data_IF_614051293437
#
_entry.id   IF_614051293437
#
_cell.length_a   1.000
_cell.length_b   1.000
_cell.length_c   1.000
_cell.angle_alpha   90.00
_cell.angle_beta   90.00
_cell.angle_gamma   90.00
#
_symmetry.space_group_name_H-M   'P 1'
#
loop_
_entity.id
_entity.type
_entity.pdbx_description
1 polymer ?
#
# COMPACT_ATOMS: atom_id res chain seq x y z
N UNK A 1 5.50 -12.38 4.48
CA UNK A 1 5.18 -11.35 4.67
C UNK A 1 5.08 -11.02 3.21
N UNK A 2 4.00 -10.65 3.15
CA UNK A 2 3.34 -10.21 1.44
C UNK A 2 2.96 -8.74 1.53
N UNK A 3 3.41 -8.21 0.27
CA UNK A 3 3.50 -6.96 -0.30
C UNK A 3 2.74 -6.43 -1.13
N UNK A 4 1.55 -5.52 -1.18
CA UNK A 4 0.94 -4.89 -1.88
C UNK A 4 0.95 -3.57 -2.81
N UNK A 5 1.13 -3.94 -3.85
CA UNK A 5 0.99 -2.40 -4.52
C UNK A 5 -0.59 -2.26 -5.38
N UNK A 6 -0.98 -1.02 -5.29
CA UNK A 6 -2.43 -0.58 -5.61
C UNK A 6 -1.83 0.32 -6.60
N UNK A 7 -2.79 0.52 -7.95
CA UNK A 7 -2.96 1.61 -9.01
C UNK A 7 -4.27 2.52 -8.28
N UNK A 8 -4.65 3.34 -8.04
CA UNK A 8 -5.98 3.79 -8.19
C UNK A 8 -6.43 4.13 -9.42
N UNK A 9 -7.45 4.21 -10.04
CA UNK A 9 -8.36 5.28 -11.05
C UNK A 9 -9.21 4.27 -12.60
N UNK A 10 -8.90 4.47 -13.08
CA UNK A 10 -9.53 4.00 -14.00
C UNK A 10 -9.62 2.41 -14.94
N UNK A 11 -8.30 1.96 -14.91
CA UNK A 11 -7.71 0.28 -14.57
C UNK A 11 -7.00 0.27 -13.46
N UNK A 12 -7.21 -0.22 -12.70
CA UNK A 12 -6.49 -0.77 -11.29
C UNK A 12 -5.40 -2.26 -11.66
N UNK A 13 -4.40 -2.09 -11.28
CA UNK A 13 -3.57 -3.81 -11.22
C UNK A 13 -3.14 -3.36 -10.29
N UNK A 14 -2.68 -4.93 -9.73
CA UNK A 14 -2.29 -5.05 -8.46
C UNK A 14 -1.55 -6.05 -8.42
N UNK A 15 -0.10 -5.94 -7.44
CA UNK A 15 0.55 -7.24 -7.49
C UNK A 15 1.28 -7.32 -6.22
N UNK A 16 0.90 -9.19 -6.22
CA UNK A 16 1.88 -9.46 -4.60
C UNK A 16 2.95 -9.63 -4.80
N UNK A 17 3.79 -9.07 -3.74
CA UNK A 17 5.07 -9.55 -3.83
C UNK A 17 5.93 -10.42 -2.55
N UNK A 18 6.56 -10.93 -2.95
CA UNK A 18 7.20 -11.66 -1.48
C UNK A 18 8.73 -11.49 -0.83
N UNK A 19 8.90 -11.21 -0.13
CA UNK A 19 10.75 -11.12 0.34
C UNK A 19 11.42 -10.06 0.76
N UNK A 20 12.14 -9.57 0.61
CA UNK A 20 12.45 -8.42 1.28
C UNK A 20 11.99 -6.79 0.96
N UNK A 21 12.19 -6.11 1.06
CA UNK A 21 11.03 -5.04 0.96
C UNK A 21 11.84 -3.83 -0.02
N UNK A 22 13.39 -3.41 0.08
CA UNK A 22 14.35 -3.08 -0.75
C UNK A 22 14.41 -3.85 -2.22
N UNK A 23 14.66 -4.87 -1.46
CA UNK A 23 14.88 -5.71 -3.21
C UNK A 23 13.38 -6.02 -4.09
N UNK A 24 12.25 -6.05 -3.20
CA UNK A 24 10.78 -6.00 -4.19
C UNK A 24 10.77 -4.45 -4.42
N UNK A 25 11.40 -3.53 -3.77
CA UNK A 25 10.87 -2.56 -4.63
C UNK A 25 12.11 -1.92 -5.77
N UNK A 26 13.39 -2.26 -5.89
CA UNK A 26 13.88 -2.14 -7.08
C UNK A 26 13.71 -3.45 -8.22
N UNK A 27 13.45 -4.30 -7.95
CA UNK A 27 13.04 -5.53 -8.87
C UNK A 27 11.77 -5.77 -9.66
N UNK A 28 10.94 -5.10 -8.54
CA UNK A 28 9.49 -5.49 -8.85
C UNK A 28 8.87 -3.99 -9.37
N UNK A 29 8.74 -3.24 -7.86
CA UNK A 29 7.81 -2.38 -7.90
C UNK A 29 8.15 -1.39 -8.78
N UNK A 30 9.73 -0.43 -8.82
CA UNK A 30 10.07 0.45 -9.81
C UNK A 30 9.84 -0.20 -11.00
N UNK A 31 10.24 -1.20 -11.96
CA UNK A 31 10.16 -1.60 -12.89
C UNK A 31 8.87 -1.79 -13.23
N UNK A 32 7.50 -1.73 -12.20
CA UNK A 32 6.45 -1.86 -12.68
C UNK A 32 5.44 -0.49 -13.20
N UNK A 33 6.08 0.23 -11.83
CA UNK A 33 5.79 1.49 -11.81
C UNK A 33 5.83 2.55 -13.07
N UNK A 34 7.43 2.18 -13.70
CA UNK A 34 7.72 2.53 -14.57
C UNK A 34 7.23 2.22 -16.14
N UNK A 35 6.42 1.23 -16.40
CA UNK A 35 5.41 0.80 -16.92
C UNK A 35 4.66 0.89 -17.41
N UNK A 36 4.03 1.44 -16.30
CA UNK A 36 2.48 1.44 -15.80
C UNK A 36 2.02 2.80 -15.89
N UNK A 37 3.04 3.86 -15.44
CA UNK A 37 2.94 5.18 -15.29
C UNK A 37 3.92 5.99 -16.25
N UNK A 38 4.83 5.28 -16.86
CA UNK A 38 6.05 6.07 -17.94
C UNK A 38 5.74 5.87 -19.13
N UNK A 39 6.11 6.43 -19.95
CA UNK A 39 6.41 6.45 -21.56
C UNK A 39 7.89 7.00 -21.88
N UNK A 40 8.26 6.35 -22.89
CA UNK A 40 9.88 6.93 -23.25
C UNK A 40 10.64 7.43 -22.47
N UNK A 41 10.62 6.87 -21.33
CA UNK A 41 11.61 7.29 -20.35
C UNK A 41 11.43 8.42 -19.00
N UNK A 42 9.78 9.10 -19.52
CA UNK A 42 9.05 9.86 -18.56
C UNK A 42 8.14 9.54 -18.05
N UNK A 43 7.59 10.30 -16.57
CA UNK A 43 6.36 10.30 -15.92
C UNK A 43 5.35 10.82 -16.81
N UNK A 44 4.19 9.90 -17.43
CA UNK A 44 3.47 10.82 -18.39
C UNK A 44 2.18 10.89 -17.24
N UNK A 45 1.97 10.58 -15.79
CA UNK A 45 1.10 11.06 -14.85
C UNK A 45 1.53 11.65 -13.47
N UNK A 46 1.25 12.32 -12.51
CA UNK A 46 1.36 12.59 -11.36
C UNK A 46 0.75 11.82 -10.85
N UNK A 47 1.35 10.97 -9.81
CA UNK A 47 1.18 9.79 -8.89
C UNK A 47 1.89 9.85 -7.75
N UNK A 48 1.17 9.59 -6.68
CA UNK A 48 2.13 9.49 -5.29
C UNK A 48 1.94 8.37 -5.21
N UNK A 49 3.35 7.60 -4.59
CA UNK A 49 3.62 6.59 -3.97
C UNK A 49 3.46 7.12 -1.94
N UNK A 50 2.95 5.84 -2.07
CA UNK A 50 2.50 5.62 -0.12
C UNK A 50 2.47 4.01 0.26
N UNK A 51 2.99 4.16 1.79
CA UNK A 51 3.52 3.03 2.49
C UNK A 51 3.19 3.40 4.46
N UNK A 52 2.67 2.31 4.96
CA UNK A 52 2.35 2.41 6.07
C UNK A 52 4.39 2.88 6.97
N UNK A 53 4.10 2.64 8.42
CA UNK A 53 4.51 3.22 9.05
C UNK A 53 5.73 1.93 9.52
N UNK A 54 5.27 0.45 8.73
CA UNK A 54 6.71 -0.87 9.31
C UNK A 54 7.79 -0.12 9.42
N UNK A 55 8.47 -1.04 10.51
CA UNK A 55 9.90 -0.56 10.64
C UNK A 55 11.21 -0.58 9.81
N UNK A 56 10.84 -2.01 8.69
CA UNK A 56 11.40 -1.73 7.29
C UNK A 56 11.03 -0.28 6.23
N UNK A 57 10.02 0.62 6.47
CA UNK A 57 10.17 1.45 5.82
C UNK A 57 10.67 2.37 6.53
N UNK A 58 10.67 2.93 7.69
CA UNK A 58 10.92 4.14 8.20
C UNK A 58 12.61 4.29 8.39
N UNK A 59 13.85 3.18 7.74
CA UNK A 59 15.15 3.23 7.33
C UNK A 59 14.90 4.17 6.53
N UNK A 60 15.89 5.60 6.68
CA UNK A 60 16.32 6.73 6.06
C UNK A 60 17.06 6.30 4.70
N UNK A 61 17.73 4.96 4.72
CA UNK A 61 17.98 4.40 3.19
C UNK A 61 16.71 4.10 2.24
N UNK A 62 15.92 3.07 2.96
CA UNK A 62 14.38 2.79 2.39
C UNK A 62 13.86 4.24 1.68
N UNK A 63 13.42 5.25 2.22
CA UNK A 63 13.06 6.56 1.93
C UNK A 63 13.64 7.19 1.26
N UNK A 64 14.67 7.33 0.92
CA UNK A 64 15.48 7.81 -0.05
C UNK A 64 15.63 6.75 -0.95
N UNK A 65 15.68 5.94 -1.00
CA UNK A 65 15.68 4.85 -2.53
C UNK A 65 14.16 5.04 -2.99
N UNK A 66 12.99 5.50 -2.07
CA UNK A 66 11.80 5.61 -3.06
C UNK A 66 12.07 6.71 -3.54
N UNK A 67 11.72 8.03 -2.47
CA UNK A 67 12.40 9.52 -3.18
C UNK A 67 12.76 9.69 -4.30
N UNK A 68 14.03 8.68 -4.95
CA UNK A 68 14.61 8.86 -5.65
C UNK A 68 14.04 7.89 -7.23
N UNK A 69 13.36 7.22 -6.52
CA UNK A 69 12.49 6.20 -8.02
C UNK A 69 11.00 6.96 -8.14
N UNK A 70 10.65 7.54 -7.59
CA UNK A 70 9.20 7.85 -7.83
C UNK A 70 9.11 9.57 -8.44
N UNK A 71 7.92 10.10 -9.05
CA UNK A 71 7.67 11.43 -8.81
C UNK A 71 7.07 12.00 -7.67
N UNK A 72 6.09 11.29 -6.65
CA UNK A 72 5.86 12.32 -5.59
C UNK A 72 5.84 10.96 -4.25
N UNK A 73 5.67 11.21 -3.35
CA UNK A 73 6.83 10.30 -2.18
C UNK A 73 5.61 10.84 -0.69
N UNK A 74 4.56 10.57 -0.36
CA UNK A 74 4.44 10.59 1.00
C UNK A 74 5.12 9.72 2.12
N UNK A 75 5.86 10.98 2.21
CA UNK A 75 7.27 10.35 3.58
C UNK A 75 6.34 9.81 4.80
N UNK A 76 7.19 8.99 5.27
CA UNK A 76 7.03 8.71 7.32
C UNK A 76 7.56 9.00 7.79
N UNK A 77 7.50 9.76 8.95
CA UNK A 77 8.29 9.79 9.74
C UNK A 77 9.66 9.19 10.15
N UNK A 78 10.95 9.76 10.04
CA UNK A 78 11.74 8.69 10.66
C UNK A 78 13.03 9.04 11.59
N UNK A 79 12.50 10.56 12.13
CA UNK A 79 13.24 10.49 13.54
C UNK A 79 11.94 11.92 14.43
N UNK A 80 12.17 11.28 15.41
CA UNK A 80 11.41 12.27 16.44
C UNK A 80 11.63 14.10 16.25
N UNK A 81 13.14 14.11 15.73
CA UNK A 81 13.71 15.23 15.30
C UNK A 81 12.97 16.06 14.35
N UNK A 82 12.71 15.46 13.03
CA UNK A 82 12.54 15.50 11.89
C UNK A 82 11.06 15.15 11.55
N UNK A 83 10.66 16.07 12.34
CA UNK A 83 8.62 16.19 12.17
C UNK A 83 8.57 16.29 10.33
N UNK A 84 8.91 15.58 9.65
CA UNK A 84 8.58 15.97 8.33
C UNK A 84 7.99 14.66 7.53
N UNK A 85 7.53 13.37 8.47
CA UNK A 85 6.94 12.86 8.03
C UNK A 85 5.27 12.84 7.43
N UNK A 86 4.90 13.16 6.30
CA UNK A 86 3.46 13.41 6.12
C UNK A 86 2.75 12.19 6.36
N UNK A 87 2.99 10.91 6.31
CA UNK A 87 2.06 9.94 6.80
C UNK A 87 1.96 9.26 8.14
N UNK A 88 1.25 9.63 9.22
CA UNK A 88 0.73 9.76 10.51
C UNK A 88 1.21 8.38 10.96
N UNK A 89 1.92 8.16 12.23
CA UNK A 89 2.56 6.59 12.60
C UNK A 89 1.09 6.44 13.38
N UNK A 90 0.86 4.65 13.63
CA UNK A 90 -0.39 3.85 14.02
C UNK A 90 -1.32 4.08 12.95
N UNK A 91 -1.65 4.24 11.88
CA UNK A 91 -2.76 5.03 11.15
C UNK A 91 -3.31 3.83 10.27
N UNK A 92 -3.54 2.53 10.54
CA UNK A 92 -4.22 1.62 9.81
C UNK A 92 -5.68 2.23 9.53
N UNK A 93 -6.52 2.50 10.37
CA UNK A 93 -7.78 3.36 9.71
C UNK A 93 -7.71 4.25 8.30
N UNK A 94 -6.64 4.68 7.89
CA UNK A 94 -6.34 5.74 6.79
C UNK A 94 -5.20 4.78 5.71
N UNK A 95 -5.28 3.19 6.00
CA UNK A 95 -4.26 2.28 5.11
C UNK A 95 -5.48 1.87 4.51
N UNK A 96 -5.38 1.87 3.10
CA UNK A 96 -6.76 1.21 2.03
C UNK A 96 -6.52 -0.25 2.61
N UNK A 97 -5.33 -0.44 1.99
CA UNK A 97 -5.18 -2.27 2.42
C UNK A 97 -5.39 -2.58 3.63
N UNK A 98 -5.75 -1.66 4.78
CA UNK A 98 -5.32 -2.32 6.29
C UNK A 98 -7.26 -1.91 6.39
N UNK A 99 -8.03 -1.17 6.29
CA UNK A 99 -9.67 -1.03 6.22
C UNK A 99 -10.22 -1.87 5.88
N UNK A 100 -9.95 -1.75 4.34
CA UNK A 100 -10.80 -2.60 3.63
C UNK A 100 -9.83 -3.76 2.71
N UNK A 101 -8.71 -3.61 2.21
CA UNK A 101 -9.00 -5.34 1.01
C UNK A 101 -8.07 -6.27 1.94
N UNK A 102 -7.23 -5.99 2.99
CA UNK A 102 -6.57 -7.33 4.40
C UNK A 102 -7.70 -8.32 4.48
N UNK A 103 -8.50 -7.88 5.07
CA UNK A 103 -9.93 -8.38 5.68
C UNK A 103 -10.17 -9.60 4.91
N UNK A 104 -10.19 -8.82 3.40
CA UNK A 104 -11.44 -9.46 2.61
C UNK A 104 -10.02 -10.86 1.82
N UNK A 105 -8.79 -10.64 1.88
CA UNK A 105 -7.79 -11.58 1.29
C UNK A 105 -7.43 -12.82 2.57
N UNK A 106 -7.59 -12.00 4.04
CA UNK A 106 -7.67 -12.90 5.05
C UNK A 106 -8.49 -14.44 4.82
N UNK A 107 -10.35 -13.60 4.87
CA UNK A 107 -11.29 -14.16 4.74
C UNK A 107 -11.47 -15.66 3.39
N UNK A 108 -10.52 -15.32 2.71
CA UNK A 108 -11.20 -15.92 1.22
C UNK A 108 -9.36 -16.68 1.03
N UNK A 109 -8.42 -16.29 1.05
CA UNK A 109 -6.88 -16.96 1.29
C UNK A 109 -7.11 -18.09 2.31
N UNK A 110 -7.30 -17.32 3.50
CA UNK A 110 -7.15 -18.12 4.92
C UNK A 110 -8.28 -19.12 5.16
N UNK A 111 -9.79 -19.33 4.54
CA UNK A 111 -10.79 -20.08 4.27
C UNK A 111 -10.70 -21.59 5.09
N UNK A 112 -9.22 -22.18 4.58
CA UNK A 112 -8.69 -23.45 4.74
C UNK A 112 -7.45 -23.45 5.25
N UNK A 113 -6.83 -24.32 5.93
CA UNK A 113 -4.95 -24.39 6.42
C UNK A 113 -5.00 -24.86 4.74
N UNK A 114 -3.35 -24.52 4.98
CA UNK A 114 -2.52 -24.64 3.99
C UNK A 114 -1.31 -25.52 4.06
N UNK A 115 -1.04 -26.84 3.69
CA UNK A 115 0.06 -27.48 3.91
C UNK A 115 1.73 -26.83 3.42
N UNK A 116 1.36 -25.69 2.36
CA UNK A 116 2.79 -25.04 2.43
C UNK A 116 2.59 -23.61 2.33
N UNK A 117 3.69 -23.14 2.30
CA UNK A 117 3.81 -21.40 2.09
C UNK A 117 3.46 -21.42 0.22
N UNK A 118 4.19 -21.93 -0.40
CA UNK A 118 3.42 -21.94 -1.52
C UNK A 118 2.14 -22.15 -2.21
N UNK A 119 1.60 -22.90 -1.38
CA UNK A 119 0.04 -22.96 -1.54
C UNK A 119 -0.83 -21.83 -0.57
N UNK A 120 -0.36 -21.44 0.42
CA UNK A 120 -0.75 -19.98 1.14
C UNK A 120 -0.48 -18.70 -0.44
N UNK A 121 0.58 -19.04 -0.74
CA UNK A 121 1.17 -17.69 -1.41
C UNK A 121 -0.36 -17.70 -3.01
N UNK A 122 -0.19 -18.91 -3.59
CA UNK A 122 -0.99 -19.35 -4.49
C UNK A 122 -2.51 -18.74 -4.33
N UNK A 123 -3.06 -19.39 -2.98
CA UNK A 123 -4.49 -18.58 -2.75
C UNK A 123 -4.68 -17.16 -2.30
N UNK A 124 -3.75 -16.70 -1.92
CA UNK A 124 -3.74 -15.33 -1.79
C UNK A 124 -3.64 -14.57 -3.02
N UNK A 125 -2.94 -15.15 -4.25
CA UNK A 125 -2.87 -14.41 -5.34
C UNK A 125 -4.34 -14.67 -6.21
N UNK A 126 -4.86 -16.10 -5.93
CA UNK A 126 -5.90 -16.23 -6.34
C UNK A 126 -7.00 -15.53 -5.97
N UNK A 127 -7.04 -15.49 -4.53
CA UNK A 127 -8.03 -14.30 -3.44
C UNK A 127 -8.09 -13.03 -4.43
N UNK A 128 -6.86 -12.55 -4.51
CA UNK A 128 -6.51 -10.89 -5.05
C UNK A 128 -6.80 -10.74 -6.24
N UNK A 129 -6.80 -11.58 -7.18
CA UNK A 129 -7.76 -11.35 -8.40
C UNK A 129 -9.24 -11.59 -8.29
N UNK A 130 -9.35 -12.31 -7.90
CA UNK A 130 -11.19 -12.58 -7.44
C UNK A 130 -11.67 -11.01 -7.03
N UNK A 131 -11.12 -10.52 -5.74
CA UNK A 131 -11.53 -9.05 -5.85
C UNK A 131 -12.17 -8.39 -6.42
N UNK A 132 -13.25 -7.54 -6.82
CA UNK A 132 -14.10 -6.82 -8.20
C UNK A 132 -13.07 -5.49 -7.96
N UNK A 133 -13.20 -5.02 -9.09
CA UNK A 133 -12.76 -3.65 -9.53
C UNK A 133 -13.71 -2.49 -7.85
N UNK A 134 -14.77 -2.79 -7.88
CA UNK A 134 -16.21 -2.05 -7.37
C UNK A 134 -15.73 -2.24 -5.87
N UNK A 135 -15.29 -2.73 -5.65
CA UNK A 135 -14.51 -2.45 -3.88
C UNK A 135 -13.26 -2.00 -3.61
N UNK A 136 -12.41 -2.11 -4.96
CA UNK A 136 -10.76 -1.36 -4.68
C UNK A 136 -11.33 0.09 -4.58
N UNK A 137 -12.26 0.15 -5.60
CA UNK A 137 -12.68 1.69 -6.17
C UNK A 137 -13.84 2.15 -4.67
N UNK A 138 -14.97 1.55 -4.16
CA UNK A 138 -15.59 2.06 -2.91
C UNK A 138 -14.15 2.28 -1.91
N UNK A 139 -13.36 1.61 -1.61
CA UNK A 139 -12.27 1.98 -0.48
C UNK A 139 -11.54 3.33 -1.07
N UNK A 140 -10.94 3.70 -1.82
CA UNK A 140 -10.50 4.74 -2.73
C UNK A 140 -11.52 5.72 -2.37
N UNK A 141 -12.88 5.79 -2.78
CA UNK A 141 -13.43 6.83 -2.61
C UNK A 141 -14.25 6.83 -1.15
N UNK A 142 -13.76 6.01 -0.36
CA UNK A 142 -13.87 6.14 1.37
C UNK A 142 -12.87 6.69 2.10
N UNK A 143 -11.72 6.96 0.95
CA UNK A 143 -10.51 7.40 2.05
C UNK A 143 -10.32 9.01 2.57
N UNK A 144 -11.03 9.89 1.27
CA UNK A 144 -11.27 11.34 1.82
C UNK A 144 -12.28 11.43 3.48
N UNK A 145 -13.35 10.42 3.29
CA UNK A 145 -13.96 10.42 4.48
C UNK A 145 -13.87 9.69 5.77
N UNK A 146 -12.44 8.98 5.25
CA UNK A 146 -11.93 8.35 6.64
C UNK A 146 -10.68 9.80 7.37
N UNK A 147 -10.36 10.24 6.27
CA UNK A 147 -9.50 11.92 6.37
C UNK A 147 -10.47 12.86 7.47
N UNK A 148 -11.62 12.78 6.86
CA UNK A 148 -12.11 13.50 7.34
C UNK A 148 -12.60 13.43 8.80
N UNK A 149 -12.94 11.91 8.89
CA UNK A 149 -13.54 11.43 10.58
C UNK A 149 -11.91 11.58 11.26
N UNK A 150 -10.90 11.20 11.01
CA UNK A 150 -9.54 11.66 11.51
C UNK A 150 -9.38 13.19 12.48
N UNK A 151 -9.78 13.52 11.47
CA UNK A 151 -9.33 15.37 11.77
C UNK A 151 -10.38 15.86 12.91
N UNK A 152 -12.03 14.89 12.39
CA UNK A 152 -13.42 15.63 13.56
C UNK A 152 -12.59 14.76 14.74
N UNK A 153 -11.97 13.45 15.17
CA UNK A 153 -11.56 13.04 16.09
C UNK A 153 -10.01 13.66 16.46
N UNK A 154 -9.74 14.51 15.76
CA UNK A 154 -8.17 15.13 16.59
C UNK A 154 -7.31 14.16 16.03
N UNK A 155 -6.93 13.56 15.04
CA UNK A 155 -5.99 12.35 15.38
C UNK A 155 -6.38 11.08 15.68
N UNK A 156 -7.58 11.02 16.68
CA UNK A 156 -7.80 10.11 17.66
C UNK A 156 -8.39 8.57 17.02
N UNK A 157 -8.65 7.56 17.39
CA UNK A 157 -8.99 6.09 16.23
C UNK A 157 -11.05 6.60 16.78
N UNK A 158 -11.44 6.34 15.49
CA UNK A 158 -13.18 6.92 14.64
C UNK A 158 -13.53 5.23 14.06
N UNK A 159 -12.81 4.26 14.28
CA UNK A 159 -13.83 2.97 14.15
C UNK A 159 -14.55 2.13 14.90
N UNK A 160 -14.30 2.60 16.30
CA UNK A 160 -14.68 2.47 17.60
C UNK A 160 -16.03 2.90 18.00
N UNK A 161 -16.93 3.33 17.33
CA UNK A 161 -18.22 4.22 17.76
C UNK A 161 -19.56 3.70 17.33
#
# INVERSE_FOLDING_TARGET
>A
MMWVAQKFGAHSISYAFYGIFKYNLRTKVFPWARRTYGHYGQWQRHWVFQQDCAPSHKAEETQNLIRDNVPEFIEVDISSQRNNGEWPPNSPDLSILDYSLWSILEAEACSKPHQSVEALKKSLVKAWNAIPQEVIDRAVDDFPKRLKKCIDARGGHFENK
#
